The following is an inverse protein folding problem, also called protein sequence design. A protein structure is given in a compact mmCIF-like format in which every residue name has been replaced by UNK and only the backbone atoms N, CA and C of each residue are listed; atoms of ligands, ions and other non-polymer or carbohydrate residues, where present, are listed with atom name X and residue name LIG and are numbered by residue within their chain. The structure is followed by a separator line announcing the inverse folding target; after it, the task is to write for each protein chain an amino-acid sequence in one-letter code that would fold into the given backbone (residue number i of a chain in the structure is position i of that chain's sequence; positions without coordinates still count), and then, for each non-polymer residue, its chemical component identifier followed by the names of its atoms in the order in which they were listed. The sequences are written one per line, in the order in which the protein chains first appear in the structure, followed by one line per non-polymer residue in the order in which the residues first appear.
data_IF_395055287018
#
_entry.id   IF_395055287018
#
_cell.length_a   1.000
_cell.length_b   1.000
_cell.length_c   1.000
_cell.angle_alpha   90.00
_cell.angle_beta   90.00
_cell.angle_gamma   90.00
#
_symmetry.space_group_name_H-M   'P 1'
#
loop_
_entity.id
_entity.type
_entity.pdbx_description
1 polymer ?
#
# COMPACT_ATOMS: atom_id res chain seq x y z
N UNK A 1 8.47 -6.46 0.73
CA UNK A 1 8.18 -8.16 1.09
C UNK A 1 6.98 -8.36 0.07
N UNK A 2 6.02 -7.98 0.32
CA UNK A 2 4.68 -8.48 -0.88
C UNK A 2 5.19 -8.47 -2.11
N UNK A 3 6.06 -7.52 -2.74
CA UNK A 3 6.61 -7.65 -4.45
C UNK A 3 7.59 -8.41 -4.36
N UNK A 4 8.12 -8.91 -3.72
CA UNK A 4 8.63 -10.26 -3.57
C UNK A 4 8.14 -11.41 -3.49
N UNK A 5 6.70 -11.38 -3.05
CA UNK A 5 6.32 -12.93 -2.94
C UNK A 5 5.49 -12.97 -4.20
N UNK A 6 4.37 -11.88 -4.25
CA UNK A 6 4.18 -12.03 -5.33
C UNK A 6 4.79 -12.19 -6.83
N UNK A 7 5.83 -11.84 -7.13
CA UNK A 7 6.99 -11.76 -8.24
C UNK A 7 7.22 -13.32 -7.90
N UNK A 8 7.64 -13.75 -6.71
CA UNK A 8 8.26 -15.34 -6.72
C UNK A 8 7.08 -16.03 -7.25
N UNK A 9 5.96 -15.91 -6.69
CA UNK A 9 4.34 -16.85 -7.21
C UNK A 9 4.66 -16.95 -8.56
N UNK A 10 4.55 -15.39 -9.20
CA UNK A 10 4.29 -15.60 -10.32
C UNK A 10 4.82 -16.16 -11.59
N UNK A 11 6.51 -16.12 -11.02
CA UNK A 11 7.68 -16.79 -11.77
C UNK A 11 7.86 -18.47 -11.49
N UNK A 12 7.25 -19.02 -10.48
CA UNK A 12 7.23 -20.36 -10.16
C UNK A 12 5.69 -21.23 -10.62
N UNK A 13 4.77 -19.94 -11.02
CA UNK A 13 3.24 -20.91 -11.34
C UNK A 13 2.82 -20.01 -12.83
N UNK A 14 3.39 -19.28 -12.97
CA UNK A 14 2.94 -18.32 -14.47
C UNK A 14 1.41 -17.86 -14.47
N UNK A 15 1.01 -18.42 -13.38
CA UNK A 15 -0.45 -17.49 -13.07
C UNK A 15 -0.73 -16.52 -11.90
N UNK A 16 -1.44 -15.61 -12.51
CA UNK A 16 -2.04 -14.24 -11.72
C UNK A 16 -2.18 -14.71 -10.85
N UNK A 17 -3.33 -15.89 -10.86
CA UNK A 17 -4.44 -15.90 -9.68
C UNK A 17 -3.76 -16.09 -8.23
N UNK A 18 -2.47 -16.98 -8.44
CA UNK A 18 -1.95 -17.55 -7.26
C UNK A 18 -0.77 -16.20 -6.33
N UNK A 19 -1.07 -15.24 -6.92
CA UNK A 19 -0.11 -14.09 -7.01
C UNK A 19 -0.57 -13.40 -5.78
N UNK A 20 -2.04 -12.98 -5.25
CA UNK A 20 -3.21 -12.32 -4.49
C UNK A 20 -2.86 -13.75 -3.08
N UNK A 21 -2.78 -14.40 -3.31
CA UNK A 21 -2.46 -15.36 -2.05
C UNK A 21 -1.63 -15.81 -1.62
N UNK A 22 -0.56 -14.93 -1.92
CA UNK A 22 0.81 -15.12 -1.98
C UNK A 22 1.32 -13.74 -1.15
N UNK A 23 0.70 -12.64 -1.63
CA UNK A 23 0.91 -10.94 -1.19
C UNK A 23 -0.54 -10.70 -0.68
N UNK A 24 -1.55 -11.44 -0.04
CA UNK A 24 -2.55 -11.18 0.76
C UNK A 24 -1.65 -10.41 2.27
N UNK A 25 -1.01 -11.78 2.92
CA UNK A 25 -0.40 -11.46 3.81
C UNK A 25 0.68 -10.63 4.29
N UNK A 26 1.02 -10.45 3.03
CA UNK A 26 2.04 -8.91 3.30
C UNK A 26 1.16 -7.75 3.10
N UNK A 27 0.24 -7.63 2.31
CA UNK A 27 -0.97 -6.52 2.03
C UNK A 27 -1.69 -5.79 2.71
N UNK A 28 -2.40 -7.26 3.35
CA UNK A 28 -3.52 -6.75 4.48
C UNK A 28 -2.97 -6.30 5.59
N UNK A 29 -1.85 -6.55 6.40
CA UNK A 29 -1.55 -5.61 7.72
C UNK A 29 -0.91 -4.29 7.35
N UNK A 30 -0.28 -3.80 6.04
CA UNK A 30 -0.12 -2.34 5.36
C UNK A 30 -1.43 -2.22 5.32
N UNK A 31 -2.00 -2.14 4.78
CA UNK A 31 -3.79 -1.76 4.80
C UNK A 31 -4.18 -1.26 6.15
N UNK A 32 -4.43 -1.98 7.24
CA UNK A 32 -4.35 -1.81 8.25
C UNK A 32 -3.54 -0.76 9.05
N UNK A 33 -2.19 -0.32 8.34
CA UNK A 33 -0.95 0.27 9.28
C UNK A 33 -1.87 1.51 8.81
N UNK A 34 -2.50 1.53 7.34
CA UNK A 34 -3.01 2.72 6.85
C UNK A 34 -3.70 3.28 7.49
N UNK A 35 -4.68 2.74 8.45
CA UNK A 35 -5.72 3.01 9.58
C UNK A 35 -5.16 4.21 10.22
N UNK A 36 -4.05 3.52 10.82
CA UNK A 36 -3.03 4.57 11.72
C UNK A 36 -2.79 5.97 11.21
N UNK A 37 -2.38 6.30 9.99
CA UNK A 37 -2.23 7.06 9.10
C UNK A 37 -4.06 8.38 9.07
N UNK A 38 -4.59 8.04 9.49
CA UNK A 38 -6.33 8.77 9.73
C UNK A 38 -6.09 9.08 10.76
N UNK A 39 -5.91 8.18 11.87
CA UNK A 39 -5.68 8.40 13.20
C UNK A 39 -4.82 9.65 13.86
N UNK A 40 -3.55 9.67 13.23
CA UNK A 40 -2.28 10.65 13.48
C UNK A 40 -3.34 12.12 12.43
N UNK A 41 -3.68 11.91 11.26
CA UNK A 41 -3.54 12.79 10.53
C UNK A 41 -5.06 13.67 11.31
N UNK A 42 -6.20 13.33 11.83
CA UNK A 42 -7.17 13.84 12.66
C UNK A 42 -6.70 13.94 13.88
N UNK A 43 -5.70 13.49 14.77
CA UNK A 43 -5.30 14.17 16.06
C UNK A 43 -3.83 15.50 15.87
N UNK A 44 -3.76 15.30 14.41
CA UNK A 44 -2.79 16.62 14.03
C UNK A 44 -1.35 16.25 14.45
N UNK A 45 -1.07 15.11 14.57
CA UNK A 45 0.62 14.82 14.85
C UNK A 45 1.14 14.41 13.81
N UNK A 46 0.55 14.42 12.73
CA UNK A 46 1.45 14.78 10.89
C UNK A 46 0.43 16.08 10.49
N UNK A 47 1.40 16.86 9.52
CA UNK A 47 0.72 17.67 8.70
C UNK A 47 -0.09 17.40 7.64
N UNK A 48 -0.93 16.77 7.94
CA UNK A 48 -1.31 16.00 6.39
C UNK A 48 -2.69 16.13 6.38
N UNK A 49 -3.30 16.58 5.26
CA UNK A 49 -4.90 17.14 4.95
C UNK A 49 -5.85 15.57 5.25
N UNK A 50 -6.76 15.65 6.13
CA UNK A 50 -7.20 14.43 6.94
C UNK A 50 -8.59 13.85 5.60
N UNK A 51 -8.57 14.92 4.79
CA UNK A 51 -9.91 14.49 4.06
C UNK A 51 -9.45 13.62 2.80
N UNK A 52 -8.18 13.81 2.33
CA UNK A 52 -7.64 13.00 1.30
C UNK A 52 -6.98 11.77 1.53
N UNK A 53 -6.33 11.90 2.60
CA UNK A 53 -5.71 10.40 3.52
C UNK A 53 -7.05 9.68 3.88
N UNK A 54 -8.07 9.83 4.38
CA UNK A 54 -9.25 9.35 4.56
C UNK A 54 -10.01 8.59 3.16
N UNK A 55 -9.94 9.42 2.30
CA UNK A 55 -10.28 8.91 1.08
C UNK A 55 -9.81 8.00 0.10
N UNK A 56 -8.12 8.06 0.99
CA UNK A 56 -7.28 7.10 -0.29
C UNK A 56 -7.20 6.01 0.36
N UNK A 57 -7.36 5.64 2.26
CA UNK A 57 -7.54 4.51 3.01
C UNK A 57 -8.68 3.80 2.34
N UNK A 58 -10.54 4.72 2.91
CA UNK A 58 -11.55 4.05 2.48
C UNK A 58 -11.51 3.51 1.29
N UNK A 59 -10.97 4.30 0.34
CA UNK A 59 -11.43 3.06 -1.48
C UNK A 59 -10.50 1.77 -0.76
N UNK A 60 -9.55 1.95 -0.33
CA UNK A 60 -8.66 0.29 -0.29
C UNK A 60 -9.45 -0.51 0.74
N UNK A 61 -9.65 -0.25 1.72
CA UNK A 61 -10.47 -0.88 2.64
C UNK A 61 -11.41 -1.71 1.72
N UNK A 62 -12.29 -0.46 1.58
CA UNK A 62 -13.94 -1.39 1.03
C UNK A 62 -13.18 -2.48 -0.33
N UNK A 63 -12.47 -2.14 -1.41
CA UNK A 63 -12.25 -3.47 -2.04
C UNK A 63 -10.99 -4.24 -1.60
N UNK A 64 -10.72 -4.57 -0.40
CA UNK A 64 -10.25 -5.97 0.50
C UNK A 64 -11.68 -6.32 0.76
N UNK A 65 -12.90 -5.64 1.50
CA UNK A 65 -13.73 -6.08 2.34
C UNK A 65 -14.54 -6.69 0.88
N UNK A 66 -14.40 -6.37 -0.21
CA UNK A 66 -15.50 -6.77 -1.33
C UNK A 66 -14.61 -8.10 -1.61
N UNK A 67 -13.33 -8.49 -1.81
CA UNK A 67 -12.64 -9.49 -1.90
C UNK A 67 -13.10 -10.41 -0.65
N UNK A 68 -12.86 -10.16 0.55
CA UNK A 68 -13.06 -10.79 1.49
C UNK A 68 -14.72 -11.32 1.69
N UNK A 69 -15.61 -10.63 1.03
CA UNK A 69 -16.97 -11.10 0.96
C UNK A 69 -17.21 -12.25 -0.40
N UNK A 70 -16.57 -11.88 -0.99
CA UNK A 70 -16.68 -12.70 -2.73
C UNK A 70 -15.80 -13.26 -2.74
N UNK A 71 -15.30 -14.74 -2.28
CA UNK A 71 -14.22 -15.34 -2.51
C UNK A 71 -13.78 -15.89 -3.78
N UNK A 72 -15.07 -15.65 -5.01
CA UNK A 72 -14.96 -15.96 -6.11
C UNK A 72 -14.29 -14.93 -7.10
N UNK A 73 -14.06 -13.97 -6.09
CA UNK A 73 -13.18 -12.86 -6.89
C UNK A 73 -11.84 -12.98 -6.75
N UNK A 74 -11.75 -13.72 -5.70
CA UNK A 74 -10.23 -13.73 -5.11
C UNK A 74 -8.93 -14.75 -6.54
N UNK A 75 -10.16 -15.59 -7.12
CA UNK A 75 -9.29 -16.33 -8.34
C UNK A 75 -9.10 -15.56 -9.29
N UNK A 76 -9.75 -14.19 -9.73
CA UNK A 76 -9.33 -13.64 -10.66
C UNK A 76 -8.09 -12.88 -11.22
N UNK A 77 -8.03 -12.58 -11.93
CA UNK A 77 -6.15 -12.54 -12.72
C UNK A 77 -6.24 -10.88 -12.34
N UNK A 78 -7.44 -10.06 -12.26
CA UNK A 78 -7.33 -8.58 -11.93
C UNK A 78 -6.92 -8.11 -10.63
N UNK A 79 -7.59 -9.37 -10.00
CA UNK A 79 -6.55 -9.38 -7.83
C UNK A 79 -5.06 -9.77 -8.06
N UNK A 80 -4.70 -10.26 -8.55
CA UNK A 80 -3.08 -10.48 -8.88
C UNK A 80 -2.74 -8.85 -9.49
N UNK A 81 -3.16 -8.68 -10.52
CA UNK A 81 -2.35 -7.53 -10.87
C UNK A 81 -3.05 -6.14 -9.94
N UNK A 82 -4.14 -6.28 -8.81
CA UNK A 82 -3.99 -5.25 -8.19
C UNK A 82 -3.10 -5.15 -7.08
N UNK A 83 -3.06 -6.62 -6.54
CA UNK A 83 -1.89 -6.67 -5.82
C UNK A 83 -0.41 -6.45 -5.99
N UNK A 84 0.06 -6.65 -7.19
CA UNK A 84 1.29 -5.79 -7.81
C UNK A 84 0.90 -4.73 -8.17
N UNK A 85 -0.01 -4.06 -8.37
CA UNK A 85 0.43 -2.69 -8.15
C UNK A 85 0.25 -2.20 -6.64
N UNK A 86 -0.14 -2.76 -6.02
CA UNK A 86 -0.16 -2.08 -4.43
C UNK A 86 0.99 -2.14 -3.69
N UNK A 87 1.90 -3.52 -4.45
CA UNK A 87 2.69 -4.09 -3.67
C UNK A 87 4.11 -2.67 -4.62
N UNK A 88 4.09 -2.44 -5.28
CA UNK A 88 4.64 -1.19 -6.36
C UNK A 88 4.72 -0.04 -5.77
N UNK A 89 3.79 0.37 -5.22
CA UNK A 89 3.13 1.73 -5.05
C UNK A 89 4.06 1.58 -3.57
N UNK A 90 3.64 0.80 -2.65
CA UNK A 90 4.42 0.22 -0.92
C UNK A 90 6.24 0.31 -1.33
N UNK A 91 6.86 -0.09 -2.56
CA UNK A 91 8.36 0.24 -2.37
C UNK A 91 8.61 1.77 -2.93
N UNK A 92 8.08 2.86 -3.64
CA UNK A 92 8.48 4.14 -3.79
C UNK A 92 7.80 5.23 -3.04
N UNK A 93 6.85 4.27 -1.98
CA UNK A 93 6.25 5.11 -0.58
C UNK A 93 7.56 5.33 0.53
N UNK A 94 7.88 3.71 0.66
CA UNK A 94 8.79 3.71 1.87
C UNK A 94 10.17 4.12 1.13
N UNK A 95 10.78 4.14 0.18
CA UNK A 95 11.73 4.63 -0.67
C UNK A 95 12.03 6.30 -0.24
N UNK A 96 10.68 6.80 -0.21
CA UNK A 96 10.70 8.31 -0.18
C UNK A 96 10.72 8.38 1.59
N UNK A 97 9.83 7.71 2.29
CA UNK A 97 10.09 8.20 4.13
C UNK A 97 11.63 7.90 4.24
N UNK A 98 12.57 6.73 3.45
CA UNK A 98 13.93 6.81 3.93
C UNK A 98 14.73 7.50 3.45
N UNK A 99 14.40 8.51 2.70
CA UNK A 99 15.02 9.36 2.42
C UNK A 99 14.60 10.57 3.09
N UNK A 100 13.58 11.17 3.43
CA UNK A 100 13.28 12.07 4.52
C UNK A 100 14.13 11.54 6.08
N UNK A 101 14.76 10.14 6.21
CA UNK A 101 15.06 10.27 7.83
C UNK A 101 16.69 10.41 7.54
N UNK A 102 17.19 10.30 6.04
CA UNK A 102 18.52 10.03 6.20
C UNK A 102 19.39 11.52 5.33
N UNK A 103 18.78 12.68 6.26
CA UNK A 103 18.62 13.98 6.07
C UNK A 103 20.67 14.11 6.02
N UNK A 104 21.39 15.19 5.02
CA UNK A 104 21.13 16.65 5.30
C UNK A 104 20.56 16.91 3.24
N UNK A 105 20.11 16.88 3.15
CA UNK A 105 19.40 17.00 1.38
C UNK A 105 18.28 16.50 0.46
N UNK A 106 17.20 16.01 1.48
CA UNK A 106 16.34 15.21 1.20
C UNK A 106 15.08 15.99 1.63
N UNK A 107 14.65 17.21 0.67
CA UNK A 107 13.31 18.21 0.95
C UNK A 107 13.58 18.86 2.10
N UNK A 108 14.74 18.96 3.14
CA UNK A 108 15.01 20.14 4.16
C UNK A 108 15.30 21.40 3.24
N UNK A 109 16.29 21.31 2.33
CA UNK A 109 16.60 22.56 1.52
C UNK A 109 16.15 22.70 0.50
N UNK A 110 14.99 22.66 0.02
CA UNK A 110 14.18 22.78 -1.35
C UNK A 110 13.08 23.02 -1.14
N UNK A 111 12.12 24.48 -1.39
CA UNK A 111 11.01 24.67 -2.01
C UNK A 111 9.40 25.23 -0.96
N UNK A 112 10.01 25.32 0.86
CA UNK A 112 9.20 26.58 0.92
C UNK A 112 9.97 27.41 1.95
N UNK A 113 10.00 28.47 1.30
CA UNK A 113 10.26 29.61 2.20
C UNK A 113 8.85 29.74 3.36
N UNK A 114 9.83 30.21 4.76
CA UNK A 114 8.81 30.18 5.35
C UNK A 114 8.27 31.80 5.82
#
# INVERSE_FOLDING_TARGET
LGLLLGVKSLLATGDLTTVWTAAAPALLPAQWAMCMEIVHAVTGAVRSPVVPTFLQVLSRIVVVVIIALAPSVETTQLCGVMALSWSLVEVARYAFYLNGLLGPGGQAGTLYPV
#
